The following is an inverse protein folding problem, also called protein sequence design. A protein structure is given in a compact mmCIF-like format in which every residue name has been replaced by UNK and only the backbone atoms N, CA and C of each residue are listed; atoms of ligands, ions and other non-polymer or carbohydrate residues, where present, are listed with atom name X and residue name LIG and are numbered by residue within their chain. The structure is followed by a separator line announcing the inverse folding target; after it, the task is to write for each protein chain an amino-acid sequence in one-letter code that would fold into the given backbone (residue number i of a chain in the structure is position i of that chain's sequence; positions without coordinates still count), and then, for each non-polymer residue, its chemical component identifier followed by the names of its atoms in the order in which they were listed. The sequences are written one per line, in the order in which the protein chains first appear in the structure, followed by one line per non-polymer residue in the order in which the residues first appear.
data_IF_438313497372
#
_entry.id   IF_438313497372
#
_cell.length_a   1.000
_cell.length_b   1.000
_cell.length_c   1.000
_cell.angle_alpha   90.00
_cell.angle_beta   90.00
_cell.angle_gamma   90.00
#
_symmetry.space_group_name_H-M   'P 1'
#
loop_
_entity.id
_entity.type
_entity.pdbx_description
1 polymer ?
#
# COMPACT_ATOMS: atom_id res chain seq x y z
N UNK A 1 -24.63 -13.77 -21.13
CA UNK A 1 -24.34 -12.30 -20.52
C UNK A 1 -24.49 -11.54 -22.08
N UNK A 2 -24.53 -9.99 -21.54
CA UNK A 2 -25.10 -9.32 -22.53
C UNK A 2 -23.54 -8.64 -23.35
N UNK A 3 -23.68 -8.24 -24.39
CA UNK A 3 -22.41 -8.14 -24.75
C UNK A 3 -22.17 -6.72 -24.39
N UNK A 4 -23.05 -5.92 -24.06
CA UNK A 4 -22.43 -4.47 -23.24
C UNK A 4 -21.66 -5.19 -21.77
N UNK A 5 -21.95 -5.90 -21.13
CA UNK A 5 -21.58 -6.72 -20.07
C UNK A 5 -20.15 -7.08 -20.18
N UNK A 6 -19.89 -7.92 -20.92
CA UNK A 6 -19.03 -8.22 -21.99
C UNK A 6 -18.05 -7.41 -22.40
N UNK A 7 -18.23 -6.44 -22.79
CA UNK A 7 -17.47 -5.00 -23.29
C UNK A 7 -17.05 -4.32 -22.00
N UNK A 8 -17.88 -4.30 -21.39
CA UNK A 8 -17.32 -3.48 -20.28
C UNK A 8 -16.13 -4.46 -19.31
N UNK A 9 -16.53 -5.50 -19.09
CA UNK A 9 -15.67 -7.23 -18.84
C UNK A 9 -13.96 -6.52 -18.75
N UNK A 10 -14.11 -6.71 -20.40
CA UNK A 10 -12.99 -6.59 -21.15
C UNK A 10 -12.44 -5.13 -20.99
N UNK A 11 -13.28 -4.02 -20.81
CA UNK A 11 -12.52 -2.54 -20.81
C UNK A 11 -12.01 -2.40 -19.66
N UNK A 12 -12.44 -2.96 -18.66
CA UNK A 12 -11.48 -2.94 -16.72
C UNK A 12 -10.53 -4.03 -16.82
N UNK A 13 -10.02 -4.97 -17.82
CA UNK A 13 -9.17 -5.60 -17.90
C UNK A 13 -8.09 -4.95 -18.70
N UNK A 14 -8.30 -3.58 -18.93
CA UNK A 14 -7.12 -3.32 -19.93
C UNK A 14 -7.37 -3.41 -21.48
N UNK A 15 -8.28 -4.20 -22.08
CA UNK A 15 -8.09 -4.99 -23.75
C UNK A 15 -8.29 -3.37 -24.77
N UNK A 16 -7.70 -3.11 -25.48
CA UNK A 16 -7.63 -2.26 -26.57
C UNK A 16 -9.14 -2.20 -27.25
N UNK A 17 -9.70 -0.64 -27.48
CA UNK A 17 -10.82 -0.73 -27.73
C UNK A 17 -11.27 -1.26 -28.99
N UNK A 18 -10.25 -1.40 -30.17
CA UNK A 18 -10.46 -2.13 -31.26
C UNK A 18 -10.26 -3.58 -30.67
N UNK A 19 -10.24 -4.25 -30.28
CA UNK A 19 -10.31 -5.51 -29.73
C UNK A 19 -11.30 -5.87 -28.82
N UNK A 20 -11.87 -5.16 -27.88
CA UNK A 20 -13.35 -4.27 -27.59
C UNK A 20 -14.58 -4.87 -28.40
N UNK A 21 -14.22 -3.80 -29.38
CA UNK A 21 -15.31 -3.88 -30.54
C UNK A 21 -15.21 -4.65 -31.41
N UNK A 22 -14.34 -5.91 -31.75
CA UNK A 22 -14.48 -6.43 -32.49
C UNK A 22 -15.07 -7.93 -32.31
N UNK A 23 -14.93 -8.10 -30.29
CA UNK A 23 -14.99 -9.43 -29.94
C UNK A 23 -16.63 -8.81 -29.03
N UNK A 24 -17.55 -7.88 -29.40
CA UNK A 24 -18.71 -7.76 -28.98
C UNK A 24 -19.51 -6.78 -29.67
N UNK A 25 -18.90 -5.95 -31.05
CA UNK A 25 -19.99 -5.21 -31.68
C UNK A 25 -20.32 -3.94 -31.19
N UNK A 26 -19.53 -3.34 -29.67
CA UNK A 26 -19.85 -2.50 -29.09
C UNK A 26 -18.91 -1.14 -30.13
N UNK A 27 -19.25 -0.42 -30.34
CA UNK A 27 -18.44 1.08 -30.72
C UNK A 27 -17.96 1.57 -29.31
N UNK A 28 -16.65 2.13 -30.05
CA UNK A 28 -15.71 2.66 -28.84
C UNK A 28 -16.98 4.07 -27.74
N UNK A 29 -17.11 4.50 -28.92
CA UNK A 29 -18.63 5.65 -28.10
C UNK A 29 -19.54 5.46 -27.14
N UNK A 30 -19.98 3.96 -27.79
CA UNK A 30 -21.01 3.39 -26.89
C UNK A 30 -20.27 2.73 -25.87
N UNK A 31 -19.19 2.17 -25.91
CA UNK A 31 -18.52 1.59 -24.59
C UNK A 31 -18.06 2.66 -23.98
N UNK A 32 -17.79 3.75 -23.84
CA UNK A 32 -17.27 5.43 -22.91
C UNK A 32 -18.48 5.75 -22.23
N UNK A 33 -20.31 5.90 -23.25
CA UNK A 33 -21.37 6.12 -22.32
C UNK A 33 -21.69 5.05 -21.25
N UNK A 34 -21.49 3.89 -21.82
CA UNK A 34 -21.41 2.67 -21.10
C UNK A 34 -21.06 2.96 -19.72
N UNK A 35 -19.85 3.33 -19.69
CA UNK A 35 -19.00 3.26 -18.81
C UNK A 35 -18.88 4.38 -17.92
N UNK A 36 -19.46 5.58 -18.36
CA UNK A 36 -20.12 6.67 -17.66
C UNK A 36 -21.36 6.38 -16.43
N UNK A 37 -22.40 5.67 -17.30
CA UNK A 37 -23.36 5.46 -17.03
C UNK A 37 -23.57 4.55 -15.42
N UNK A 38 -22.37 3.31 -15.87
CA UNK A 38 -22.34 1.86 -14.89
C UNK A 38 -21.49 2.74 -13.88
N UNK A 39 -20.90 3.77 -13.93
CA UNK A 39 -19.65 4.03 -12.89
C UNK A 39 -20.17 4.82 -12.11
N UNK A 40 -21.56 6.03 -12.67
CA UNK A 40 -21.94 7.06 -12.07
C UNK A 40 -23.00 5.67 -10.61
N UNK A 41 -23.96 5.01 -11.51
CA UNK A 41 -24.58 3.53 -10.77
C UNK A 41 -23.53 3.29 -9.41
N UNK A 42 -22.65 3.05 -9.91
CA UNK A 42 -21.39 2.24 -8.61
C UNK A 42 -21.16 2.70 -7.66
N UNK A 43 -20.90 4.32 -8.46
CA UNK A 43 -20.32 5.24 -7.00
C UNK A 43 -21.56 5.69 -5.90
N UNK A 44 -22.84 6.01 -6.66
CA UNK A 44 -24.16 5.58 -6.01
C UNK A 44 -24.42 5.03 -5.17
N UNK A 45 -23.73 3.48 -5.13
CA UNK A 45 -24.29 2.19 -4.59
C UNK A 45 -23.01 2.25 -3.48
N UNK A 46 -21.63 2.95 -3.89
CA UNK A 46 -20.42 3.22 -3.12
C UNK A 46 -20.61 4.04 -1.43
N UNK A 47 -21.34 5.01 -2.00
CA UNK A 47 -21.56 6.08 -0.96
C UNK A 47 -22.78 5.29 -0.30
N UNK A 48 -23.82 5.18 -1.20
CA UNK A 48 -25.04 4.08 -0.03
C UNK A 48 -24.67 3.49 1.15
N UNK A 49 -23.79 2.01 0.51
CA UNK A 49 -23.22 1.45 0.95
C UNK A 49 -22.35 1.64 2.41
N UNK A 50 -21.69 3.12 2.25
CA UNK A 50 -20.88 3.36 3.18
C UNK A 50 -21.68 3.94 4.26
N UNK A 51 -23.04 4.08 4.35
CA UNK A 51 -23.63 4.75 5.20
C UNK A 51 -23.90 3.95 5.94
N UNK A 52 -23.67 4.59 7.83
CA UNK A 52 -23.56 3.86 8.73
C UNK A 52 -24.97 3.14 9.01
N UNK A 53 -26.14 3.40 8.59
CA UNK A 53 -27.12 3.00 9.06
C UNK A 53 -28.01 1.84 8.01
N UNK A 54 -26.97 1.20 6.96
CA UNK A 54 -27.01 0.25 6.36
C UNK A 54 -26.27 -1.16 6.78
N UNK A 55 -25.51 -0.80 7.54
CA UNK A 55 -24.63 -1.41 8.52
C UNK A 55 -24.14 -2.87 7.42
N UNK A 56 -23.85 -1.92 6.19
CA UNK A 56 -22.73 -2.78 5.11
C UNK A 56 -21.08 -2.78 5.53
N UNK A 57 -20.40 -4.63 4.91
CA UNK A 57 -19.31 -4.25 5.52
C UNK A 57 -18.49 -3.77 4.83
N UNK A 58 -17.76 -2.77 5.50
CA UNK A 58 -16.63 -1.79 4.58
C UNK A 58 -15.57 -2.21 3.29
N UNK A 59 -15.49 -3.93 3.31
CA UNK A 59 -14.85 -4.34 2.49
C UNK A 59 -15.84 -4.46 1.55
N UNK A 60 -17.15 -4.71 1.91
CA UNK A 60 -17.82 -4.26 0.53
C UNK A 60 -17.81 -3.14 -0.34
N UNK A 61 -18.37 -1.89 0.13
CA UNK A 61 -18.11 -0.26 0.34
C UNK A 61 -16.91 -0.19 -0.46
N UNK A 62 -15.89 -0.49 -0.19
CA UNK A 62 -14.59 -0.45 -0.97
C UNK A 62 -14.40 -1.04 -2.14
N UNK A 63 -15.12 -2.32 -2.29
CA UNK A 63 -14.62 -3.50 -3.62
C UNK A 63 -15.66 -2.30 -4.69
N UNK A 64 -17.22 -2.22 -4.28
CA UNK A 64 -17.66 -1.41 -5.46
C UNK A 64 -16.93 -0.10 -6.16
N UNK A 65 -16.60 0.78 -4.88
CA UNK A 65 -15.53 1.99 -5.19
C UNK A 65 -14.69 1.80 -6.12
N UNK A 66 -13.83 0.78 -5.99
CA UNK A 66 -12.85 0.29 -6.90
C UNK A 66 -13.21 -0.32 -7.89
N UNK A 67 -14.30 -0.88 -8.29
CA UNK A 67 -14.69 -1.66 -9.12
C UNK A 67 -15.36 -0.03 -10.07
N UNK A 68 -16.07 1.27 -9.56
CA UNK A 68 -16.56 1.91 -9.79
C UNK A 68 -15.01 2.87 -10.73
N UNK A 69 -14.05 2.89 -9.74
CA UNK A 69 -13.05 3.55 -10.61
C UNK A 69 -12.55 2.78 -11.97
N UNK A 70 -12.76 2.05 -11.78
CA UNK A 70 -11.97 0.70 -13.11
C UNK A 70 -12.91 0.64 -14.45
N UNK A 71 -14.48 0.98 -14.02
CA UNK A 71 -15.19 0.90 -14.94
C UNK A 71 -15.29 2.91 -15.62
N UNK A 72 -14.54 3.16 -14.49
CA UNK A 72 -14.66 4.90 -15.28
C UNK A 72 -13.10 5.08 -16.62
N UNK A 73 -12.40 4.56 -15.16
CA UNK A 73 -11.16 4.68 -16.45
C UNK A 73 -10.73 3.42 -17.28
N UNK A 74 -11.65 1.86 -17.41
CA UNK A 74 -11.35 1.23 -18.02
C UNK A 74 -10.04 0.40 -18.19
N UNK A 75 -9.33 0.35 -17.05
CA UNK A 75 -8.29 -0.17 -16.40
C UNK A 75 -8.50 -1.28 -15.26
N UNK A 76 -7.36 -2.09 -15.34
CA UNK A 76 -7.26 -3.09 -14.52
C UNK A 76 -6.97 -2.32 -12.90
N UNK A 77 -6.87 -2.82 -11.30
CA UNK A 77 -6.75 -2.26 -10.42
C UNK A 77 -5.91 -1.66 -10.26
N UNK A 78 -3.99 -2.48 -10.33
CA UNK A 78 -3.09 -2.06 -10.54
C UNK A 78 -2.82 -0.62 -11.08
N UNK A 79 -3.40 0.00 -12.33
CA UNK A 79 -3.51 0.59 -13.06
C UNK A 79 -3.83 2.22 -12.43
N UNK A 80 -4.76 1.92 -11.53
CA UNK A 80 -5.62 3.19 -10.95
C UNK A 80 -4.78 4.12 -9.71
N UNK A 81 -3.68 3.76 -9.29
CA UNK A 81 -3.49 4.95 -8.54
C UNK A 81 -2.32 5.88 -9.39
N UNK A 82 -1.70 5.12 -10.54
CA UNK A 82 -0.62 5.97 -11.10
C UNK A 82 -1.32 6.43 -12.06
N UNK A 83 -3.03 6.40 -12.50
CA UNK A 83 -3.42 6.97 -13.38
C UNK A 83 -4.18 8.17 -12.36
N UNK A 84 -5.00 8.33 -11.30
CA UNK A 84 -5.32 9.20 -10.61
C UNK A 84 -4.32 10.13 -10.27
N UNK A 85 -3.04 10.17 -9.94
CA UNK A 85 -2.22 10.59 -9.38
C UNK A 85 -1.81 12.02 -10.39
N UNK A 86 -1.49 11.13 -11.87
CA UNK A 86 -1.21 11.87 -13.19
C UNK A 86 -2.53 13.14 -13.43
N UNK A 87 -4.11 12.37 -13.34
CA UNK A 87 -4.55 12.99 -13.84
C UNK A 87 -4.83 14.35 -12.84
N UNK A 88 -5.19 13.77 -11.82
CA UNK A 88 -5.13 15.00 -9.92
C UNK A 88 -4.07 15.74 -10.51
N UNK A 89 -2.28 15.81 -10.42
CA UNK A 89 -1.49 16.69 -11.04
C UNK A 89 -1.23 17.22 -12.01
N UNK A 90 -2.40 16.40 -13.74
CA UNK A 90 -2.43 17.28 -14.96
C UNK A 90 -1.00 16.55 -15.58
N UNK A 91 -0.75 15.70 -15.61
CA UNK A 91 0.65 15.37 -16.27
C UNK A 91 0.21 15.42 -17.77
N UNK A 92 0.70 15.93 -18.51
CA UNK A 92 0.43 16.40 -20.00
C UNK A 92 0.11 14.83 -20.65
N UNK A 93 -1.43 15.06 -21.45
CA UNK A 93 -1.31 13.72 -22.48
C UNK A 93 -0.90 12.72 -21.94
N UNK A 94 -1.58 11.96 -20.46
CA UNK A 94 -0.99 10.94 -19.42
C UNK A 94 -2.85 10.66 -19.59
N UNK A 95 -2.79 8.88 -19.90
CA UNK A 95 -4.14 8.62 -20.03
C UNK A 95 -4.27 7.15 -20.58
N UNK A 96 -5.30 6.18 -20.57
CA UNK A 96 -5.67 4.93 -19.68
C UNK A 96 -4.13 4.22 -21.19
N UNK A 97 -4.11 4.97 -22.09
CA UNK A 97 -3.52 4.25 -23.03
C UNK A 97 -1.59 3.78 -22.59
N UNK A 98 -1.48 4.79 -22.16
CA UNK A 98 0.20 5.11 -21.68
C UNK A 98 0.40 4.58 -20.38
N UNK A 99 -0.79 4.55 -19.17
CA UNK A 99 -0.84 3.71 -18.34
C UNK A 99 -1.09 1.77 -18.17
N UNK A 100 -1.52 1.60 -19.14
CA UNK A 100 -1.63 0.40 -19.73
C UNK A 100 -0.15 -0.32 -20.18
N UNK A 101 0.46 0.73 -20.93
CA UNK A 101 1.81 0.17 -21.28
C UNK A 101 2.96 0.24 -20.37
N UNK A 102 2.86 0.91 -19.26
CA UNK A 102 3.68 0.93 -18.48
C UNK A 102 3.26 -0.52 -17.76
N UNK A 103 2.04 -1.08 -17.39
CA UNK A 103 1.60 -2.21 -16.87
C UNK A 103 2.23 -3.37 -17.61
N UNK A 104 1.48 -3.30 -19.40
CA UNK A 104 2.54 -4.33 -20.32
C UNK A 104 3.91 -4.85 -19.69
N UNK A 105 4.79 -3.37 -19.29
CA UNK A 105 6.46 -3.33 -18.95
C UNK A 105 6.38 -3.49 -17.60
N UNK A 106 5.59 -3.96 -16.34
CA UNK A 106 5.86 -4.13 -15.54
C UNK A 106 6.12 -3.30 -14.13
N UNK A 107 5.59 -2.45 -14.92
CA UNK A 107 5.33 -1.21 -13.84
C UNK A 107 3.89 -1.15 -13.16
N UNK A 108 3.36 -1.37 -12.53
CA UNK A 108 2.33 -2.05 -11.59
C UNK A 108 1.90 -1.15 -10.47
N UNK A 109 3.25 -0.55 -10.16
CA UNK A 109 2.68 0.25 -8.67
C UNK A 109 3.52 1.92 -8.95
N UNK A 110 3.47 2.96 -8.03
CA UNK A 110 3.47 3.97 -8.05
C UNK A 110 5.23 4.25 -8.14
N UNK A 111 5.69 3.18 -7.27
CA UNK A 111 7.55 2.46 -6.85
C UNK A 111 7.52 2.81 -8.24
N UNK A 112 7.28 1.41 -8.43
CA UNK A 112 7.98 1.17 -10.13
C UNK A 112 8.24 2.35 -10.90
N UNK A 113 7.50 2.96 -11.22
CA UNK A 113 7.28 4.12 -12.15
C UNK A 113 8.45 4.93 -11.59
N UNK A 114 8.39 5.48 -9.93
CA UNK A 114 9.43 6.53 -9.26
C UNK A 114 10.86 5.91 -9.45
N UNK A 115 11.15 4.73 -9.76
CA UNK A 115 12.64 3.79 -9.65
C UNK A 115 12.72 3.55 -10.77
N UNK A 116 11.76 3.79 -11.82
CA UNK A 116 11.74 3.23 -13.41
C UNK A 116 13.05 4.24 -14.12
N UNK A 117 13.68 3.55 -14.83
CA UNK A 117 14.44 4.36 -15.32
C UNK A 117 14.31 5.62 -16.67
N UNK A 118 15.11 6.23 -16.26
CA UNK A 118 14.47 7.75 -17.55
C UNK A 118 14.26 6.78 -18.97
N UNK A 119 15.19 6.03 -19.09
CA UNK A 119 15.30 5.33 -20.94
C UNK A 119 13.91 4.67 -20.82
N UNK A 120 14.01 4.23 -20.20
CA UNK A 120 12.61 3.32 -20.12
C UNK A 120 11.30 3.99 -20.35
N UNK A 121 11.29 4.78 -19.14
CA UNK A 121 9.81 5.47 -19.08
C UNK A 121 9.75 6.39 -20.19
N UNK A 122 10.91 7.33 -20.99
CA UNK A 122 10.44 7.72 -22.32
C UNK A 122 10.10 6.92 -23.53
N UNK A 123 11.12 5.64 -23.25
CA UNK A 123 10.18 5.22 -24.35
C UNK A 123 8.73 4.69 -24.73
N UNK A 124 8.55 4.32 -23.19
CA UNK A 124 7.04 3.93 -22.78
C UNK A 124 5.69 5.07 -23.19
N UNK A 125 6.06 6.40 -23.03
CA UNK A 125 5.69 7.27 -22.55
C UNK A 125 5.81 8.33 -23.69
N UNK A 126 6.82 7.95 -24.51
CA UNK A 126 7.18 9.10 -25.87
C UNK A 126 7.66 10.04 -25.91
N UNK A 127 7.70 10.64 -24.92
CA UNK A 127 8.12 11.88 -24.29
C UNK A 127 8.94 12.49 -22.89
N UNK A 128 10.13 12.83 -23.11
CA UNK A 128 11.14 13.15 -21.76
C UNK A 128 10.32 14.15 -20.58
N UNK A 129 9.99 14.87 -21.40
CA UNK A 129 9.14 16.09 -20.62
C UNK A 129 8.19 15.11 -19.49
N UNK A 130 7.09 14.08 -20.48
CA UNK A 130 5.74 13.37 -19.98
C UNK A 130 6.42 12.67 -18.89
N UNK A 131 7.68 11.92 -18.94
CA UNK A 131 8.53 11.06 -18.29
C UNK A 131 8.36 11.82 -16.72
N UNK A 132 9.40 12.53 -16.89
CA UNK A 132 9.60 13.56 -15.57
C UNK A 132 8.00 14.35 -15.45
N UNK A 133 7.49 14.53 -15.51
CA UNK A 133 6.18 14.84 -15.27
C UNK A 133 5.30 14.21 -14.55
N UNK A 134 5.44 12.69 -15.05
CA UNK A 134 4.68 11.54 -14.09
C UNK A 134 5.74 11.01 -12.60
N UNK A 135 7.28 11.46 -13.03
CA UNK A 135 7.83 10.96 -12.22
C UNK A 135 7.92 11.73 -10.99
N UNK A 136 7.88 13.48 -11.07
CA UNK A 136 7.87 14.00 -10.34
C UNK A 136 6.50 14.18 -9.72
N UNK A 137 5.60 13.56 -10.40
CA UNK A 137 4.04 14.04 -9.79
C UNK A 137 3.83 13.21 -8.71
N UNK A 138 4.14 12.04 -8.88
CA UNK A 138 3.69 10.50 -8.29
C UNK A 138 4.87 10.70 -6.92
N UNK A 139 6.05 10.82 -6.99
CA UNK A 139 7.46 11.28 -5.98
C UNK A 139 6.20 12.40 -5.27
N UNK A 140 6.15 13.43 -5.32
CA UNK A 140 5.15 14.18 -4.67
C UNK A 140 4.21 14.10 -3.84
N UNK A 141 3.52 13.29 -4.16
CA UNK A 141 2.18 12.39 -3.95
C UNK A 141 2.97 11.49 -3.51
N UNK A 142 3.74 10.65 -3.42
CA UNK A 142 4.17 9.96 -2.31
C UNK A 142 4.55 10.12 -0.99
N UNK A 143 5.65 11.32 -1.48
CA UNK A 143 6.32 12.16 0.04
C UNK A 143 5.02 12.78 0.79
N UNK A 144 4.05 13.19 0.13
CA UNK A 144 2.91 13.84 0.35
C UNK A 144 2.08 13.22 1.64
N UNK A 145 1.79 11.93 0.99
CA UNK A 145 0.89 10.79 1.86
C UNK A 145 2.22 10.53 2.81
N UNK A 146 3.38 10.12 2.95
CA UNK A 146 4.18 9.40 3.94
C UNK A 146 4.40 10.84 4.66
N UNK A 147 4.62 11.94 4.55
CA UNK A 147 4.50 13.40 5.88
C UNK A 147 3.39 13.37 6.28
N UNK A 148 2.63 13.04 5.83
CA UNK A 148 0.51 13.30 6.37
C UNK A 148 0.57 11.74 7.05
N UNK A 149 0.96 10.95 6.74
CA UNK A 149 0.98 10.11 8.14
C UNK A 149 1.64 10.14 9.31
N UNK A 150 2.85 10.41 8.92
CA UNK A 150 3.87 11.18 9.84
C UNK A 150 3.60 12.19 10.76
N UNK A 151 2.94 12.83 10.45
CA UNK A 151 2.24 13.87 11.05
C UNK A 151 0.96 13.86 11.53
N UNK A 152 0.21 12.89 11.23
CA UNK A 152 -0.85 12.68 11.87
C UNK A 152 -0.83 11.91 13.18
N UNK A 153 0.30 10.94 13.20
CA UNK A 153 0.71 9.33 14.17
C UNK A 153 1.66 10.52 15.24
N UNK A 154 2.21 12.08 14.95
CA UNK A 154 2.57 13.05 15.67
C UNK A 154 1.78 13.25 16.70
N UNK A 155 0.58 14.03 15.72
CA UNK A 155 -0.60 14.62 16.79
C UNK A 155 -0.99 13.60 17.09
N UNK A 156 -1.53 12.61 17.31
CA UNK A 156 -2.16 11.15 17.74
C UNK A 156 -1.04 11.21 19.15
N UNK A 157 0.49 11.27 18.80
CA UNK A 157 0.84 10.88 19.92
C UNK A 157 1.07 11.73 20.90
N UNK A 158 1.08 12.85 20.28
CA UNK A 158 0.84 14.12 21.40
C UNK A 158 -0.15 13.70 22.32
N UNK A 159 -1.94 13.20 21.83
CA UNK A 159 -2.91 13.29 22.53
C UNK A 159 -2.65 11.89 23.61
N UNK A 160 -1.70 10.84 23.01
CA UNK A 160 -1.00 10.12 23.67
C UNK A 160 -0.20 9.91 24.70
N UNK A 161 0.52 10.92 24.58
CA UNK A 161 1.47 11.70 25.94
C UNK A 161 3.09 10.76 25.33
N UNK A 162 3.42 10.20 24.10
CA UNK A 162 3.83 9.85 23.53
C UNK A 162 5.05 10.07 21.89
N UNK A 163 4.71 11.61 21.97
CA UNK A 163 4.83 12.67 20.80
C UNK A 163 6.12 12.07 20.44
N UNK A 164 7.26 11.97 21.86
CA UNK A 164 9.14 12.36 20.98
C UNK A 164 9.26 11.05 20.68
N UNK A 165 8.64 9.65 21.10
CA UNK A 165 8.42 7.92 20.41
C UNK A 165 8.25 8.24 19.74
N UNK A 166 6.82 8.63 19.10
CA UNK A 166 6.80 8.39 17.47
C UNK A 166 7.72 9.42 16.60
N UNK A 167 7.94 10.32 17.08
CA UNK A 167 8.78 10.92 16.45
C UNK A 167 10.38 10.63 15.74
N UNK A 168 11.01 9.81 17.24
CA UNK A 168 11.78 9.23 16.76
C UNK A 168 11.92 7.55 16.41
N UNK A 169 10.71 7.67 16.58
CA UNK A 169 10.36 5.97 15.41
C UNK A 169 10.52 6.33 13.80
N UNK A 170 9.94 7.58 13.69
CA UNK A 170 9.65 8.52 12.08
C UNK A 170 10.95 8.83 11.86
N UNK A 171 12.13 9.20 12.60
CA UNK A 171 13.11 9.93 12.26
C UNK A 171 14.68 8.87 12.19
N UNK A 172 14.40 7.81 13.46
CA UNK A 172 15.65 6.95 13.58
C UNK A 172 15.66 5.58 12.52
N UNK A 173 17.46 5.89 12.40
CA UNK A 173 17.64 4.71 11.37
C UNK A 173 18.44 4.00 11.47
N UNK A 174 18.91 2.77 11.38
CA UNK A 174 19.90 1.32 11.96
C UNK A 174 19.22 1.53 12.82
N UNK A 175 20.24 1.05 14.34
CA UNK A 175 20.25 0.57 15.53
C UNK A 175 19.04 1.21 16.26
N UNK A 176 19.10 2.57 16.21
CA UNK A 176 18.25 3.79 16.53
C UNK A 176 16.79 3.43 15.99
N UNK A 177 16.23 3.07 15.01
CA UNK A 177 15.36 2.54 14.53
C UNK A 177 14.57 0.93 15.62
N UNK A 178 15.69 0.12 15.76
CA UNK A 178 15.30 -0.89 16.31
C UNK A 178 14.77 -0.90 17.45
N UNK A 179 15.49 0.29 18.01
CA UNK A 179 15.16 0.80 19.42
C UNK A 179 13.74 1.35 19.55
N UNK A 180 13.49 2.28 18.48
CA UNK A 180 12.45 2.95 18.86
C UNK A 180 11.03 2.28 18.82
N UNK A 181 11.51 1.36 17.93
CA UNK A 181 10.51 -0.10 17.71
C UNK A 181 10.44 -1.04 18.62
N UNK A 182 11.19 -1.08 19.53
CA UNK A 182 11.13 -1.82 20.17
C UNK A 182 10.40 -1.04 21.69
N UNK A 183 10.72 0.33 22.18
CA UNK A 183 10.51 0.51 23.41
C UNK A 183 9.07 1.29 22.70
N UNK A 184 8.00 1.12 21.64
CA UNK A 184 7.22 1.33 21.52
C UNK A 184 5.95 0.22 21.77
N UNK A 185 6.47 -1.14 21.75
CA UNK A 185 6.59 -2.09 21.87
C UNK A 185 5.72 -2.20 23.16
N UNK A 186 7.00 -2.56 24.18
CA UNK A 186 7.37 -2.67 25.41
C UNK A 186 6.58 -1.64 26.08
N UNK A 187 6.88 -0.71 26.13
CA UNK A 187 6.20 0.56 27.31
C UNK A 187 5.19 1.18 27.03
N UNK A 188 4.68 1.42 25.58
CA UNK A 188 3.42 1.92 25.42
C UNK A 188 2.45 0.84 25.29
N UNK A 189 2.17 -0.47 24.77
CA UNK A 189 1.34 -1.20 24.60
C UNK A 189 1.47 -2.69 25.60
N UNK A 190 2.66 -2.37 26.55
CA UNK A 190 3.24 -3.36 27.61
C UNK A 190 2.90 -5.08 27.18
N UNK A 191 3.53 -4.90 26.46
CA UNK A 191 3.66 -6.12 25.41
C UNK A 191 4.67 -7.00 26.15
N UNK A 192 4.85 -8.30 25.79
CA UNK A 192 5.72 -9.26 26.52
C UNK A 192 6.63 -9.07 25.00
N UNK A 193 8.19 -8.61 24.94
CA UNK A 193 8.82 -7.90 24.25
C UNK A 193 10.22 -8.16 24.84
N UNK A 194 11.22 -9.31 23.52
CA UNK A 194 12.68 -8.95 24.43
C UNK A 194 13.07 -8.69 22.97
N UNK A 195 14.17 -7.72 23.65
CA UNK A 195 15.48 -7.04 22.42
C UNK A 195 16.23 -8.52 22.11
N UNK A 196 16.66 -9.38 21.10
CA UNK A 196 16.98 -10.40 21.03
C UNK A 196 18.60 -9.89 20.33
N UNK A 197 18.76 -8.33 19.65
CA UNK A 197 19.88 -8.47 19.20
C UNK A 197 20.46 -7.25 20.07
N UNK A 198 21.31 -7.78 21.26
CA UNK A 198 21.87 -6.78 22.05
C UNK A 198 23.49 -6.14 21.55
N UNK A 199 23.59 -6.03 20.84
CA UNK A 199 24.76 -5.92 20.01
C UNK A 199 26.10 -6.93 20.82
N UNK A 200 25.67 -8.07 21.10
CA UNK A 200 26.37 -9.29 21.47
C UNK A 200 26.33 -10.35 21.01
N UNK A 201 25.06 -10.76 20.52
CA UNK A 201 24.62 -12.10 19.53
C UNK A 201 24.75 -11.03 18.18
N UNK A 202 25.64 -12.14 17.42
CA UNK A 202 25.29 -11.98 16.13
C UNK A 202 24.48 -12.61 15.34
N UNK A 203 23.80 -11.82 14.10
CA UNK A 203 22.99 -13.04 13.02
C UNK A 203 21.76 -13.69 14.04
N UNK A 204 20.94 -13.14 14.68
CA UNK A 204 20.00 -12.99 15.19
C UNK A 204 18.63 -11.54 15.17
N UNK A 205 17.60 -12.18 14.84
CA UNK A 205 16.89 -11.12 14.52
C UNK A 205 16.30 -10.41 15.57
N UNK A 206 15.89 -8.73 15.25
CA UNK A 206 15.87 -7.74 16.39
C UNK A 206 15.46 -7.90 17.57
N UNK A 207 13.90 -8.13 17.24
CA UNK A 207 13.00 -8.45 18.18
C UNK A 207 12.21 -9.37 18.53
N UNK A 208 11.80 -10.00 19.31
CA UNK A 208 11.27 -11.05 19.76
C UNK A 208 9.85 -10.58 20.32
N UNK A 209 8.61 -10.63 20.03
CA UNK A 209 7.24 -10.65 20.55
C UNK A 209 6.49 -11.74 20.59
N UNK A 210 5.76 -11.43 22.04
CA UNK A 210 4.70 -12.55 22.38
C UNK A 210 3.35 -12.28 22.76
N UNK A 211 2.36 -12.77 22.07
CA UNK A 211 1.17 -11.88 22.16
C UNK A 211 0.29 -13.77 22.19
N UNK A 212 -0.67 -13.83 23.29
CA UNK A 212 -1.02 -14.89 23.44
C UNK A 212 0.01 -16.33 22.97
N UNK A 213 -1.32 -17.14 22.23
CA UNK A 213 -0.33 -18.54 21.09
C UNK A 213 0.83 -17.68 20.15
N UNK A 214 0.72 -16.77 19.83
CA UNK A 214 1.27 -16.09 18.71
C UNK A 214 2.75 -15.84 19.31
N UNK A 215 3.65 -16.14 18.50
CA UNK A 215 5.16 -15.43 18.49
C UNK A 215 5.49 -15.22 17.12
N UNK A 216 6.18 -14.03 17.39
CA UNK A 216 6.57 -13.11 16.33
C UNK A 216 7.94 -12.89 16.03
N UNK A 217 8.96 -13.24 15.11
CA UNK A 217 10.39 -12.73 14.87
C UNK A 217 10.17 -11.54 14.52
N UNK A 218 10.59 -10.32 14.83
CA UNK A 218 10.60 -9.29 13.68
C UNK A 218 12.10 -8.66 13.67
N UNK A 219 12.37 -8.30 12.21
CA UNK A 219 13.59 -7.87 11.92
C UNK A 219 13.14 -5.66 11.15
N UNK A 220 14.00 -5.17 11.91
CA UNK A 220 13.88 -3.64 11.55
C UNK A 220 14.85 -3.25 10.31
N UNK A 221 14.50 -2.88 9.46
CA UNK A 221 15.08 -2.52 8.35
C UNK A 221 14.62 -0.67 8.08
N UNK A 222 16.01 -0.09 7.32
CA UNK A 222 16.17 1.26 6.99
C UNK A 222 16.99 1.22 5.87
N UNK A 223 16.65 2.28 5.08
CA UNK A 223 17.84 2.37 3.94
C UNK A 223 17.92 4.28 3.67
N UNK A 224 18.80 4.25 3.32
CA UNK A 224 18.99 5.89 2.86
C UNK A 224 19.29 5.82 1.74
N UNK A 225 19.97 4.69 0.57
CA UNK A 225 20.42 4.55 -0.68
C UNK A 225 19.54 5.32 -1.37
N UNK A 226 19.65 5.74 -2.48
CA UNK A 226 18.68 6.23 -4.03
C UNK A 226 18.65 5.05 -4.91
N UNK A 227 17.70 4.31 -5.71
CA UNK A 227 16.27 4.55 -4.45
C UNK A 227 16.09 4.13 -3.64
N UNK A 228 15.18 5.02 -2.41
CA UNK A 228 15.45 4.28 -0.89
C UNK A 228 14.98 3.64 -0.69
N UNK A 229 14.99 2.23 -0.98
CA UNK A 229 14.06 0.87 -1.08
C UNK A 229 14.96 -0.13 -0.33
N UNK A 230 14.13 -1.01 0.00
CA UNK A 230 15.06 -2.13 0.95
C UNK A 230 14.82 -3.42 0.13
N UNK A 231 15.97 -4.07 -0.34
CA UNK A 231 16.20 -5.08 -1.61
C UNK A 231 15.75 -6.62 -0.67
N UNK A 232 15.77 -7.35 -1.55
CA UNK A 232 15.26 -8.31 -1.48
C UNK A 232 16.35 -9.31 -0.05
N UNK A 233 17.85 -9.42 -0.32
CA UNK A 233 18.70 -9.70 0.83
C UNK A 233 18.54 -9.10 2.16
N UNK A 234 17.85 -7.52 2.27
CA UNK A 234 18.07 -7.09 3.65
C UNK A 234 16.22 -7.09 3.94
N UNK A 235 15.41 -7.28 3.18
CA UNK A 235 14.12 -7.79 3.57
C UNK A 235 13.86 -8.89 3.85
N UNK A 236 14.53 -9.94 3.22
CA UNK A 236 14.19 -11.29 4.19
C UNK A 236 15.06 -12.06 4.99
N UNK A 237 15.95 -11.48 5.37
CA UNK A 237 17.16 -11.23 6.61
C UNK A 237 16.61 -11.43 7.72
N UNK A 238 15.23 -11.64 8.01
CA UNK A 238 14.76 -12.44 9.02
C UNK A 238 15.05 -13.70 9.22
N UNK A 239 14.58 -14.58 7.92
CA UNK A 239 14.53 -15.74 7.68
C UNK A 239 16.05 -16.29 8.05
N UNK A 240 17.01 -15.96 7.07
CA UNK A 240 18.10 -16.86 8.09
C UNK A 240 18.45 -16.05 9.05
N UNK A 241 18.35 -15.18 10.03
CA UNK A 241 18.31 -15.28 11.14
C UNK A 241 17.89 -15.83 11.99
N UNK A 242 16.41 -16.29 12.19
CA UNK A 242 15.27 -16.88 12.27
C UNK A 242 16.16 -18.44 12.24
N UNK A 243 16.82 -19.03 11.60
CA UNK A 243 17.32 -20.36 11.45
C UNK A 243 17.13 -21.15 12.61
N UNK A 244 17.81 -20.55 13.83
CA UNK A 244 17.50 -21.29 15.11
C UNK A 244 16.69 -21.36 16.12
N UNK A 245 15.92 -20.92 15.19
CA UNK A 245 14.15 -20.31 15.92
C UNK A 245 13.17 -21.53 15.63
N UNK A 246 12.37 -21.26 16.54
CA UNK A 246 10.94 -22.46 16.21
C UNK A 246 10.26 -22.10 14.89
N UNK A 247 10.57 -22.95 13.79
CA UNK A 247 9.91 -22.89 13.14
C UNK A 247 8.16 -22.19 12.48
N UNK A 248 7.06 -22.91 13.85
CA UNK A 248 6.17 -22.01 14.13
C UNK A 248 6.14 -20.60 14.02
N UNK A 249 7.58 -20.13 14.59
CA UNK A 249 7.34 -18.33 14.89
C UNK A 249 7.24 -17.78 13.88
N UNK A 250 6.54 -16.64 13.22
CA UNK A 250 6.19 -15.44 12.45
C UNK A 250 7.24 -15.23 12.33
N UNK A 251 7.85 -14.79 11.04
CA UNK A 251 8.51 -13.88 10.41
C UNK A 251 8.17 -12.53 9.91
N UNK A 252 8.56 -11.72 10.09
CA UNK A 252 8.34 -10.05 9.76
C UNK A 252 9.55 -9.22 10.09
N UNK A 253 9.45 -8.41 8.89
CA UNK A 253 10.19 -7.32 8.35
C UNK A 253 9.92 -5.78 8.55
N UNK A 254 10.03 -5.03 8.98
CA UNK A 254 9.69 -4.06 9.49
C UNK A 254 10.05 -2.61 8.74
N UNK A 255 10.00 -2.10 7.34
CA UNK A 255 10.61 -1.31 6.84
C UNK A 255 10.51 -0.31 6.70
N UNK A 256 11.34 0.78 5.97
CA UNK A 256 11.64 2.26 6.31
C UNK A 256 12.83 2.80 4.95
N UNK A 257 11.93 3.54 4.26
CA UNK A 257 10.44 4.08 3.84
C UNK A 257 9.91 2.76 3.09
N UNK A 258 10.13 1.90 1.91
CA UNK A 258 9.46 0.78 1.46
C UNK A 258 10.56 -0.15 0.79
N UNK A 259 9.90 -1.45 0.83
CA UNK A 259 10.64 -2.21 -0.51
C UNK A 259 10.33 -2.64 -1.41
N UNK A 260 11.59 -3.06 -2.47
CA UNK A 260 11.33 -3.07 -3.87
C UNK A 260 10.36 -4.31 -4.50
N UNK A 261 10.19 -3.85 -5.51
CA UNK A 261 8.98 -4.70 -6.41
C UNK A 261 9.60 -6.17 -6.74
N UNK A 262 10.73 -6.31 -6.11
CA UNK A 262 11.46 -8.11 -6.34
C UNK A 262 11.18 -8.62 -5.06
N UNK A 263 11.18 -7.84 -3.86
CA UNK A 263 11.03 -8.02 -2.35
C UNK A 263 9.40 -8.77 -2.35
N UNK A 264 9.09 -7.47 -2.63
CA UNK A 264 7.47 -7.80 -2.94
C UNK A 264 6.49 -8.84 -3.35
N UNK A 265 7.34 -8.97 -4.53
CA UNK A 265 6.64 -10.71 -5.59
C UNK A 265 7.38 -11.28 -4.62
N UNK A 266 8.38 -11.60 -4.12
CA UNK A 266 9.13 -12.66 -3.41
C UNK A 266 7.92 -13.22 -2.24
N UNK A 267 7.39 -12.13 -1.44
CA UNK A 267 6.94 -12.43 -0.28
C UNK A 267 5.73 -12.60 -0.74
N UNK A 268 4.97 -12.01 -1.37
CA UNK A 268 3.62 -12.17 -1.91
C UNK A 268 3.45 -13.75 -2.21
N UNK A 269 4.61 -14.30 -2.26
CA UNK A 269 4.86 -16.28 -3.06
C UNK A 269 5.28 -16.95 -1.87
N UNK A 270 5.81 -15.99 -0.87
CA UNK A 270 5.93 -16.84 0.56
C UNK A 270 5.04 -16.69 1.43
N UNK A 271 4.96 -18.36 1.97
CA UNK A 271 4.03 -18.62 3.27
C UNK A 271 4.92 -18.08 4.48
N UNK A 272 5.84 -17.82 4.50
CA UNK A 272 7.03 -17.57 5.72
C UNK A 272 7.20 -16.73 6.05
N UNK A 273 6.75 -15.67 5.49
CA UNK A 273 7.46 -13.83 5.81
C UNK A 273 6.45 -13.27 5.29
N UNK A 274 6.46 -11.84 6.40
CA UNK A 274 5.34 -10.53 6.29
C UNK A 274 6.60 -9.57 5.83
N UNK A 275 6.00 -8.75 4.52
CA UNK A 275 6.81 -7.18 4.92
C UNK A 275 6.19 -6.20 5.04
N UNK A 276 6.31 -5.35 5.93
CA UNK A 276 5.46 -4.29 6.78
C UNK A 276 6.02 -2.88 6.66
N UNK A 277 5.10 -2.16 5.91
CA UNK A 277 5.74 -0.40 5.66
C UNK A 277 5.87 0.14 7.18
N UNK A 278 6.53 0.99 7.52
CA UNK A 278 6.74 1.02 8.68
C UNK A 278 5.71 2.32 9.08
N UNK A 279 5.16 2.90 8.09
CA UNK A 279 3.84 4.07 8.33
C UNK A 279 2.51 3.04 8.32
N UNK A 280 2.61 1.71 7.75
CA UNK A 280 1.74 0.98 8.10
C UNK A 280 1.50 0.35 9.26
N UNK A 281 2.86 -0.21 9.48
CA UNK A 281 2.65 -0.50 11.50
C UNK A 281 2.65 0.56 12.18
N UNK A 282 3.10 1.39 12.20
CA UNK A 282 2.17 2.52 12.83
C UNK A 282 1.10 2.73 13.19
N UNK A 283 0.27 2.83 11.41
CA UNK A 283 -1.32 3.20 11.84
C UNK A 283 -1.70 1.93 12.37
N UNK A 284 -0.98 0.88 12.49
CA UNK A 284 -2.02 -0.48 13.11
C UNK A 284 -1.19 -0.24 14.59
N UNK A 285 -0.31 0.40 15.06
CA UNK A 285 -0.18 0.61 16.40
C UNK A 285 -0.58 1.59 17.25
N UNK A 286 -1.38 2.68 16.20
CA UNK A 286 -2.04 3.77 17.11
C UNK A 286 -3.64 3.55 16.99
N UNK A 287 -3.93 2.11 16.00
CA UNK A 287 -5.09 1.83 16.33
C UNK A 287 -5.24 1.19 17.27
N UNK A 288 -4.24 -0.24 18.40
CA UNK A 288 -4.11 -0.25 19.28
C UNK A 288 -4.06 0.83 20.72
N UNK A 289 -3.57 1.38 20.30
CA UNK A 289 -3.49 2.40 21.48
C UNK A 289 -4.42 3.69 21.37
N UNK A 290 -5.24 3.55 20.52
CA UNK A 290 -6.79 4.56 20.99
C UNK A 290 -7.47 3.58 20.50
N UNK A 291 -7.29 1.75 21.45
CA UNK A 291 -8.58 0.80 21.54
C UNK A 291 -9.33 0.93 20.24
N UNK A 292 -9.25 1.20 18.93
CA UNK A 292 -10.06 1.17 17.85
C UNK A 292 -9.31 0.01 16.90
N UNK A 293 -8.44 -1.03 17.58
CA UNK A 293 -8.35 -2.51 16.95
C UNK A 293 -7.58 -3.05 18.50
N UNK A 294 -8.27 -4.37 18.81
CA UNK A 294 -7.41 -5.38 19.49
C UNK A 294 -6.06 -5.69 19.31
N UNK A 295 -4.64 -6.20 20.18
CA UNK A 295 -3.78 -6.21 19.99
C UNK A 295 -4.15 -7.48 19.22
N UNK A 296 -4.27 -8.59 19.74
CA UNK A 296 -4.84 -9.44 19.21
C UNK A 296 -4.93 -9.52 17.76
N UNK A 297 -6.17 -8.78 17.20
CA UNK A 297 -6.08 -8.74 15.69
C UNK A 297 -5.05 -8.16 15.02
N UNK A 298 -4.42 -7.11 15.35
CA UNK A 298 -2.81 -6.63 15.16
C UNK A 298 -2.04 -7.41 14.83
N UNK A 299 -1.81 -8.50 16.23
CA UNK A 299 -0.51 -9.26 15.50
C UNK A 299 -0.79 -10.39 15.06
N UNK A 300 -2.29 -10.75 14.72
CA UNK A 300 -2.76 -11.59 13.97
C UNK A 300 -2.45 -11.05 12.26
N UNK A 301 -2.55 -9.99 12.11
CA UNK A 301 -2.45 -8.99 10.94
C UNK A 301 -1.34 -9.37 10.61
N UNK A 302 -0.29 -8.74 11.33
CA UNK A 302 1.19 -8.63 11.20
C UNK A 302 1.89 -9.89 10.78
N UNK A 303 1.45 -10.99 11.11
CA UNK A 303 1.61 -12.69 11.12
C UNK A 303 1.15 -12.96 9.83
N UNK A 304 0.15 -12.26 9.33
CA UNK A 304 -0.52 -12.47 7.60
C UNK A 304 0.70 -12.74 6.96
N UNK A 305 1.51 -13.59 6.48
CA UNK A 305 2.46 -13.68 4.93
C UNK A 305 1.98 -12.59 3.75
N UNK A 306 3.26 -12.53 3.24
CA UNK A 306 3.05 -11.51 1.83
C UNK A 306 3.54 -9.90 2.47
N UNK A 307 2.64 -9.20 1.36
CA UNK A 307 3.03 -7.65 1.63
C UNK A 307 1.62 -7.40 2.23
N UNK A 308 2.06 -6.69 3.90
CA UNK A 308 1.23 -5.88 4.19
C UNK A 308 0.55 -4.58 3.51
N UNK A 309 -1.21 -5.13 3.45
CA UNK A 309 -1.57 -3.90 2.97
C UNK A 309 -2.77 -2.92 3.89
N UNK A 310 -2.40 -1.73 3.87
CA UNK A 310 -3.30 -0.45 4.98
C UNK A 310 -4.60 -0.98 4.87
N UNK A 311 -4.78 -0.85 3.46
CA UNK A 311 -6.74 -1.45 3.26
C UNK A 311 -7.13 -2.82 3.81
N UNK A 312 -5.92 -3.91 4.19
CA UNK A 312 -6.56 -5.00 4.93
C UNK A 312 -6.40 -4.92 6.19
N UNK A 313 -5.67 -3.87 6.53
CA UNK A 313 -5.57 -3.44 8.43
C UNK A 313 -6.47 -3.44 8.77
N UNK A 314 -7.17 -3.92 9.57
CA UNK A 314 -8.68 -4.16 10.55
C UNK A 314 -8.58 -3.09 11.41
N UNK A 315 -9.58 -2.79 11.93
CA UNK A 315 -10.25 -1.79 12.80
C UNK A 315 -10.50 -0.27 12.49
N UNK A 316 -10.86 -0.08 13.00
CA UNK A 316 -11.10 1.94 12.16
C UNK A 316 -9.75 2.72 11.94
N UNK A 317 -9.25 3.69 10.94
CA UNK A 317 -8.34 4.16 10.44
C UNK A 317 -8.16 5.38 11.65
N UNK A 318 -7.22 5.81 12.19
CA UNK A 318 -6.98 6.92 13.22
C UNK A 318 -7.47 8.23 12.23
N UNK A 319 -7.28 8.39 10.96
CA UNK A 319 -7.09 9.48 10.40
C UNK A 319 -8.90 9.09 9.77
N UNK A 320 -9.41 10.05 9.53
CA UNK A 320 -10.38 10.43 8.26
C UNK A 320 -9.79 10.33 6.89
N UNK A 321 -9.98 8.99 6.09
CA UNK A 321 -9.70 9.15 4.82
C UNK A 321 -9.98 10.67 4.14
N UNK A 322 -8.67 11.34 3.58
CA UNK A 322 -9.07 12.74 3.21
C UNK A 322 -10.55 12.22 2.12
N UNK A 323 -11.48 13.06 2.90
CA UNK A 323 -13.15 12.96 1.00
C UNK A 323 -12.27 13.69 0.14
N UNK A 324 -11.41 12.30 -0.80
CA UNK A 324 -10.92 12.72 -2.18
C UNK A 324 -12.08 13.04 -2.69
N UNK A 325 -12.57 15.05 -2.57
CA UNK A 325 -13.62 15.80 -3.20
C UNK A 325 -13.93 15.37 -4.79
N UNK A 326 -14.81 14.49 -5.02
CA UNK A 326 -15.38 14.31 -5.91
C UNK A 326 -15.33 15.68 -6.26
N UNK A 327 -14.88 16.00 -7.34
CA UNK A 327 -14.94 17.73 -8.59
C UNK A 327 -16.14 16.79 -9.13
N UNK A 328 -17.29 18.25 -9.04
CA UNK A 328 -18.02 17.97 -9.56
C UNK A 328 -18.31 17.92 -11.14
N UNK A 329 -18.61 17.00 -12.12
CA UNK A 329 -18.65 16.52 -13.24
C UNK A 329 -18.17 18.40 -14.26
N UNK A 330 -17.55 18.69 -14.45
CA UNK A 330 -17.19 19.68 -15.48
C UNK A 330 -17.70 19.29 -16.98
#
# INVERSE_FOLDING_TARGET
MTRSVHALGLFIQGEAERKIRFATGVSAGNLHRLSIDINWILDGLSRVSGSSDLGCPQALTNHIGMLARRVRWGTPAEALDVLRIANRKSVPGFGRQRVMALIANGFTTVMDVITGTKDQLVKLLGSERRAEALVAALSDTFDSVSANFARMHLQLGEELGIKEKVAKSNEALGAEYDEAIFNLLREELNWSVVKLDDGKRQNVPDIQLVLGDTELLIECKTVTKKPPLIGKDEGFAVLQKASDFDPKMKRITVGKPDFDEHSKKKAAASPSIALVRHGVFMEGLMRVLTGRLSAADFVAWLAEPGVTDLNRLPGTPTYAEPELAVEPPS
#
